data_IF_821422105740
#
_entry.id   IF_821422105740
#
_cell.length_a   1.000
_cell.length_b   1.000
_cell.length_c   1.000
_cell.angle_alpha   90.00
_cell.angle_beta   90.00
_cell.angle_gamma   90.00
#
_symmetry.space_group_name_H-M   'P 1'
#
loop_
_entity.id
_entity.type
_entity.pdbx_description
1 polymer ?
#
# COMPACT_ATOMS: atom_id res chain seq x y z
N UNK A 1 1.50 -46.03 13.92
CA UNK A 1 0.80 -45.22 14.43
C UNK A 1 1.74 -43.44 13.96
N UNK A 2 -0.02 -43.01 13.75
CA UNK A 2 0.65 -41.87 12.41
C UNK A 2 1.48 -40.79 13.46
N UNK A 3 2.59 -40.13 12.52
CA UNK A 3 2.98 -38.66 12.44
C UNK A 3 2.46 -37.95 11.22
N UNK A 4 1.59 -37.01 11.88
CA UNK A 4 1.35 -35.83 11.03
C UNK A 4 2.40 -34.49 10.93
N UNK A 5 2.80 -34.32 9.39
CA UNK A 5 3.62 -33.45 9.26
C UNK A 5 2.52 -32.20 7.95
N UNK A 6 2.15 -31.18 9.47
CA UNK A 6 1.63 -30.38 8.39
C UNK A 6 2.76 -28.96 7.26
N UNK A 7 3.03 -29.24 6.07
CA UNK A 7 3.69 -28.64 5.58
C UNK A 7 3.16 -26.97 5.33
N UNK A 8 3.49 -26.53 5.75
CA UNK A 8 3.28 -24.64 5.12
C UNK A 8 3.99 -24.31 4.46
N UNK A 9 3.69 -24.69 3.15
CA UNK A 9 4.65 -23.85 1.50
C UNK A 9 4.87 -22.13 2.44
N UNK A 10 6.02 -21.81 2.62
CA UNK A 10 6.88 -20.71 3.01
C UNK A 10 6.39 -19.91 1.19
N UNK A 11 6.88 -20.58 0.31
CA UNK A 11 7.02 -20.33 -0.77
C UNK A 11 6.10 -19.12 -1.59
N UNK A 12 5.11 -18.46 -1.14
CA UNK A 12 3.97 -17.77 -1.40
C UNK A 12 4.60 -16.35 -0.92
N UNK A 13 5.18 -16.37 0.25
CA UNK A 13 5.27 -14.85 1.02
C UNK A 13 6.81 -14.30 0.13
N UNK A 14 7.71 -15.30 0.11
CA UNK A 14 9.26 -14.67 -0.55
C UNK A 14 8.92 -14.10 -2.02
N UNK A 15 8.28 -15.21 -3.05
CA UNK A 15 7.70 -14.99 -4.30
C UNK A 15 6.65 -12.88 -4.24
N UNK A 16 6.22 -13.27 -3.31
CA UNK A 16 5.38 -11.73 -3.43
C UNK A 16 6.73 -10.66 -2.66
N UNK A 17 6.86 -10.91 -1.67
CA UNK A 17 8.03 -9.95 -1.58
C UNK A 17 9.35 -9.86 -2.74
N UNK A 18 9.71 -10.55 -3.54
CA UNK A 18 10.44 -10.37 -4.47
C UNK A 18 10.26 -9.61 -5.62
N UNK A 19 8.83 -9.84 -5.71
CA UNK A 19 8.19 -9.20 -6.86
C UNK A 19 7.67 -7.54 -6.89
N UNK A 20 6.97 -7.12 -5.20
CA UNK A 20 6.78 -6.10 -5.18
C UNK A 20 7.86 -5.30 -4.67
N UNK A 21 9.02 -5.49 -4.36
CA UNK A 21 10.03 -5.08 -3.86
C UNK A 21 10.63 -4.65 -5.40
N UNK A 22 10.26 -4.73 -6.80
CA UNK A 22 11.25 -3.98 -8.14
C UNK A 22 9.84 -3.65 -8.37
N UNK A 23 8.89 -3.31 -7.91
CA UNK A 23 7.54 -1.85 -8.82
C UNK A 23 8.33 -0.87 -8.39
N UNK A 24 8.69 -0.05 -10.20
CA UNK A 24 8.82 1.51 -9.39
C UNK A 24 7.88 1.83 -9.18
N UNK A 25 7.81 2.67 -7.86
CA UNK A 25 6.79 3.31 -7.24
C UNK A 25 7.29 4.62 -7.07
N UNK A 26 6.30 5.37 -7.51
CA UNK A 26 6.30 6.61 -7.35
C UNK A 26 4.95 6.78 -6.74
N UNK A 27 4.60 7.99 -5.56
CA UNK A 27 3.23 7.89 -5.32
C UNK A 27 2.76 9.55 -5.23
N UNK A 28 1.65 9.02 -5.94
CA UNK A 28 0.74 10.61 -5.94
C UNK A 28 -0.42 11.20 -4.81
N UNK A 29 -0.23 11.87 -4.47
CA UNK A 29 -1.68 12.37 -3.29
C UNK A 29 -2.38 12.81 -4.01
N UNK A 30 -4.01 11.89 -3.55
CA UNK A 30 -5.07 12.07 -4.35
C UNK A 30 -5.66 13.61 -4.34
N UNK A 31 -6.13 14.04 -5.33
CA UNK A 31 -6.76 15.55 -5.28
C UNK A 31 -7.77 15.30 -6.24
N UNK A 32 -8.50 14.35 -6.47
CA UNK A 32 -9.98 14.18 -7.18
C UNK A 32 -9.32 13.13 -8.37
N UNK A 33 -8.03 12.53 -8.73
CA UNK A 33 -7.83 11.57 -9.82
C UNK A 33 -9.05 10.35 -9.29
N UNK A 34 -9.14 9.90 -8.30
CA UNK A 34 -9.58 8.62 -7.55
C UNK A 34 -10.92 9.20 -6.33
N UNK A 35 -11.51 7.82 -6.39
CA UNK A 35 -12.93 7.42 -4.88
C UNK A 35 -11.61 8.29 -4.21
N UNK A 36 -12.10 9.32 -3.49
CA UNK A 36 -11.81 9.80 -2.20
C UNK A 36 -11.42 9.22 -1.11
N UNK A 37 -11.63 8.10 -0.86
CA UNK A 37 -10.90 7.09 0.20
C UNK A 37 -9.46 6.71 0.04
N UNK A 38 -9.41 7.25 -1.19
CA UNK A 38 -7.41 7.05 -1.62
C UNK A 38 -7.13 7.94 -1.05
N UNK A 39 -5.83 7.93 -0.43
CA UNK A 39 -5.11 9.24 0.00
C UNK A 39 -3.96 9.48 -0.90
N UNK A 40 -3.29 8.33 -1.29
CA UNK A 40 -2.06 8.36 -1.94
C UNK A 40 -2.33 7.13 -3.05
N UNK A 41 -2.22 7.09 -4.57
CA UNK A 41 -2.13 6.12 -5.41
C UNK A 41 -0.56 5.98 -6.09
N UNK A 42 -0.11 4.85 -6.52
CA UNK A 42 1.24 4.68 -7.39
C UNK A 42 0.35 3.73 -8.59
N UNK A 43 0.89 4.33 -10.07
CA UNK A 43 0.13 4.13 -11.18
C UNK A 43 1.72 3.37 -11.79
N UNK A 44 2.07 2.05 -12.81
CA UNK A 44 2.63 1.78 -13.23
C UNK A 44 2.44 1.24 -14.26
N UNK A 45 3.17 0.76 -15.04
CA UNK A 45 2.67 -0.67 -16.23
C UNK A 45 2.25 -1.22 -15.71
N UNK A 46 0.89 -1.63 -16.24
CA UNK A 46 -0.09 -2.93 -15.61
C UNK A 46 -0.77 -2.79 -14.06
N UNK A 47 -0.32 -1.91 -13.32
CA UNK A 47 -0.63 -2.17 -12.53
C UNK A 47 -1.19 -0.74 -11.76
N UNK A 48 -1.97 -0.66 -10.46
CA UNK A 48 -2.40 0.63 -9.63
C UNK A 48 -2.43 0.00 -8.34
N UNK A 49 -1.35 0.55 -7.20
CA UNK A 49 -1.63 0.52 -5.87
C UNK A 49 -2.61 1.93 -5.28
N UNK A 50 -3.57 1.36 -4.72
CA UNK A 50 -4.12 2.39 -4.06
C UNK A 50 -3.92 2.42 -2.29
N UNK A 51 -3.42 3.82 -1.77
CA UNK A 51 -3.15 3.40 -0.35
C UNK A 51 -4.32 4.58 0.28
N UNK A 52 -5.18 4.09 1.32
CA UNK A 52 -6.32 4.34 1.92
C UNK A 52 -5.91 4.61 3.80
N UNK A 53 -6.72 5.04 4.14
CA UNK A 53 -6.10 4.98 5.97
C UNK A 53 -5.83 3.78 6.12
N UNK A 54 -6.45 2.58 5.82
CA UNK A 54 -6.63 1.57 6.70
C UNK A 54 -6.07 0.27 5.51
N UNK A 55 -6.09 0.19 4.28
CA UNK A 55 -5.46 -0.66 3.57
C UNK A 55 -5.01 -0.31 2.13
N UNK A 56 -4.54 -1.11 1.54
CA UNK A 56 -3.37 -1.49 0.26
C UNK A 56 -4.38 -2.10 -0.34
N UNK A 57 -4.92 -1.21 -1.64
CA UNK A 57 -5.18 -2.23 -2.79
C UNK A 57 -4.33 -2.26 -3.96
N UNK A 58 -3.65 -3.47 -4.14
CA UNK A 58 -3.03 -3.78 -5.78
C UNK A 58 -3.86 -3.91 -6.55
N UNK A 59 -4.17 -3.41 -7.70
CA UNK A 59 -5.13 -3.97 -8.77
C UNK A 59 -3.88 -4.18 -10.09
N UNK A 60 -4.08 -5.57 -10.47
CA UNK A 60 -2.69 -5.82 -11.63
C UNK A 60 -3.92 -6.77 -12.68
N UNK A 61 -5.12 -6.21 -13.11
CA UNK A 61 -6.02 -7.31 -14.26
C UNK A 61 -5.20 -8.60 -14.36
N UNK A 62 -5.90 -9.55 -14.23
CA UNK A 62 -7.44 -9.78 -13.44
C UNK A 62 -6.77 -9.53 -11.83
N UNK A 63 -5.96 -9.68 -11.58
CA UNK A 63 -5.33 -9.85 -10.08
C UNK A 63 -5.60 -8.65 -9.61
N UNK A 64 -6.30 -8.98 -8.47
CA UNK A 64 -6.15 -8.30 -6.94
C UNK A 64 -6.20 -8.39 -5.86
N UNK A 65 -5.10 -7.43 -4.82
CA UNK A 65 -4.43 -8.15 -3.88
C UNK A 65 -4.89 -7.04 -2.68
N UNK A 66 -5.40 -7.35 -1.51
CA UNK A 66 -5.92 -6.29 -0.72
C UNK A 66 -5.38 -6.80 0.94
N UNK A 67 -4.48 -5.78 1.39
CA UNK A 67 -4.03 -6.12 2.92
C UNK A 67 -4.36 -4.28 3.65
N UNK A 68 -4.98 -5.27 4.57
CA UNK A 68 -5.59 -4.06 5.89
C UNK A 68 -4.52 -4.12 7.09
N UNK A 69 -4.01 -2.59 6.73
CA UNK A 69 -3.49 -1.73 7.91
C UNK A 69 -4.10 -2.40 9.19
N UNK A 70 -3.57 -3.77 9.87
CA UNK A 70 -3.87 -3.53 11.25
C UNK A 70 -3.10 -3.46 12.24
N UNK A 71 -3.75 -2.64 13.45
CA UNK A 71 -3.61 -1.41 13.89
C UNK A 71 -3.42 0.11 13.65
N UNK A 72 -3.98 1.06 12.66
CA UNK A 72 -3.84 1.95 12.21
C UNK A 72 -5.31 2.46 12.95
N UNK A 73 -4.61 3.65 13.58
CA UNK A 73 -5.73 4.66 14.33
C UNK A 73 -6.93 4.90 13.52
N UNK A 74 -7.82 5.08 13.90
CA UNK A 74 -9.18 5.24 13.23
C UNK A 74 -8.85 6.42 11.89
N UNK A 75 -8.25 7.78 12.16
CA UNK A 75 -7.73 8.24 10.93
C UNK A 75 -6.42 8.84 11.13
N UNK A 76 -5.24 7.64 10.67
CA UNK A 76 -4.04 7.73 10.99
C UNK A 76 -3.74 9.44 10.28
N UNK A 77 -2.59 9.84 10.14
CA UNK A 77 -2.29 11.12 9.61
C UNK A 77 -1.35 10.51 8.18
N UNK A 78 -1.89 10.42 7.03
CA UNK A 78 -0.77 10.11 6.22
C UNK A 78 -0.01 10.89 5.07
N UNK A 79 1.30 11.35 4.86
CA UNK A 79 1.81 11.88 4.46
C UNK A 79 3.09 11.54 3.23
N UNK A 80 3.12 12.07 2.57
CA UNK A 80 3.91 11.33 1.35
C UNK A 80 5.70 12.30 1.52
N UNK A 81 6.44 11.63 1.56
CA UNK A 81 7.81 11.72 1.92
C UNK A 81 9.40 11.61 1.05
N UNK A 82 10.41 12.36 0.71
CA UNK A 82 11.01 11.97 -0.24
C UNK A 82 10.62 12.56 -1.84
N UNK A 83 10.26 13.76 -1.94
CA UNK A 83 9.40 14.54 -3.07
C UNK A 83 10.28 13.93 -4.46
N UNK A 84 10.01 13.46 -5.55
CA UNK A 84 10.49 13.40 -6.32
C UNK A 84 10.30 14.40 -7.57
N UNK A 85 11.58 13.93 -8.02
CA UNK A 85 11.14 15.63 -9.42
C UNK A 85 10.55 15.52 -10.74
N UNK A 86 9.36 14.18 -10.84
CA UNK A 86 8.60 13.76 -11.81
C UNK A 86 6.83 14.81 -10.89
N UNK A 87 6.09 14.95 -11.44
CA UNK A 87 4.71 15.45 -11.46
C UNK A 87 4.37 14.86 -12.64
N UNK A 88 2.64 14.80 -11.84
CA UNK A 88 1.52 14.15 -13.25
C UNK A 88 0.74 14.96 -13.41
N UNK A 89 0.05 14.97 -14.41
CA UNK A 89 -1.06 16.01 -15.18
C UNK A 89 -2.40 15.07 -15.50
N UNK A 90 -3.32 15.34 -15.38
CA UNK A 90 -4.67 14.69 -15.08
C UNK A 90 -5.57 15.35 -15.87
N UNK A 91 -5.95 15.21 -17.03
CA UNK A 91 -7.13 15.79 -17.99
C UNK A 91 -8.02 15.08 -18.38
N UNK A 92 -8.79 14.96 -17.15
CA UNK A 92 -10.12 13.93 -17.24
C UNK A 92 -11.31 14.71 -17.39
N UNK A 93 -11.79 14.40 -18.77
CA UNK A 93 -12.73 14.77 -19.38
C UNK A 93 -12.70 16.29 -20.09
N UNK A 94 -13.53 16.61 -20.49
CA UNK A 94 -13.53 17.98 -21.61
C UNK A 94 -13.83 18.88 -20.75
N UNK A 95 -13.58 19.36 -19.42
CA UNK A 95 -13.51 20.68 -19.10
C UNK A 95 -12.55 20.56 -18.56
N UNK A 96 -11.48 21.79 -18.77
CA UNK A 96 -9.79 22.03 -17.90
C UNK A 96 -10.12 22.87 -16.94
N UNK A 97 -11.31 23.22 -16.16
CA UNK A 97 -11.33 23.50 -14.61
C UNK A 97 -11.36 22.48 -14.50
N UNK A 98 -11.43 21.10 -14.62
CA UNK A 98 -11.77 19.89 -13.69
C UNK A 98 -10.13 18.92 -13.93
N UNK A 99 -9.11 19.70 -14.75
CA UNK A 99 -7.97 19.49 -15.13
C UNK A 99 -6.78 19.50 -14.04
N UNK A 100 -6.03 18.33 -13.61
CA UNK A 100 -5.06 18.63 -12.23
C UNK A 100 -4.13 18.53 -12.84
N UNK A 101 -3.44 19.28 -12.89
CA UNK A 101 -1.60 19.90 -13.39
C UNK A 101 -0.77 19.39 -11.90
N UNK A 102 0.43 19.46 -12.39
CA UNK A 102 1.01 20.05 -11.33
C UNK A 102 1.01 19.01 -9.92
N UNK A 103 0.70 17.63 -10.16
CA UNK A 103 0.34 16.75 -9.20
C UNK A 103 1.74 16.50 -8.41
N UNK A 104 2.51 16.40 -7.34
CA UNK A 104 3.63 16.01 -7.01
C UNK A 104 3.88 14.45 -6.75
N UNK A 105 4.33 14.16 -6.95
CA UNK A 105 5.36 12.65 -7.03
C UNK A 105 6.40 12.23 -5.38
N UNK A 106 6.20 11.59 -5.09
CA UNK A 106 6.98 11.12 -3.42
C UNK A 106 7.37 9.81 -3.48
N UNK A 107 9.09 9.53 -3.23
CA UNK A 107 9.16 8.14 -2.87
C UNK A 107 8.84 7.53 -1.86
N UNK A 108 8.02 7.70 -1.77
CA UNK A 108 7.41 7.20 0.00
C UNK A 108 5.92 7.49 0.81
N UNK A 109 5.49 7.12 1.36
CA UNK A 109 3.93 7.21 2.09
C UNK A 109 4.58 7.13 3.44
N UNK A 110 4.56 8.05 4.30
CA UNK A 110 4.14 7.56 5.77
C UNK A 110 2.78 7.70 6.42
N UNK A 111 2.99 6.38 7.01
CA UNK A 111 1.45 6.48 8.19
C UNK A 111 2.08 7.57 9.80
N UNK A 112 1.77 8.06 10.01
CA UNK A 112 1.94 8.75 11.34
C UNK A 112 0.81 8.43 12.70
N UNK A 113 1.46 8.17 13.66
CA UNK A 113 0.49 7.27 14.60
C UNK A 113 0.04 5.59 14.69
N UNK A 114 1.33 5.21 14.26
CA UNK A 114 0.91 3.60 14.76
C UNK A 114 1.26 3.67 16.20
N UNK A 115 0.31 3.96 16.89
CA UNK A 115 1.10 3.75 18.86
C UNK A 115 0.73 2.49 19.14
N UNK A 116 1.11 1.19 18.69
CA UNK A 116 0.61 -0.21 18.98
C UNK A 116 1.93 -0.86 18.60
N UNK A 117 2.51 -1.20 19.76
CA UNK A 117 3.71 -2.24 20.66
C UNK A 117 3.13 -3.29 19.36
N UNK A 118 4.20 -3.66 18.77
CA UNK A 118 4.62 -5.18 18.25
C UNK A 118 4.57 -6.07 19.59
N UNK A 119 3.14 -6.86 20.06
CA UNK A 119 3.66 -7.57 21.02
C UNK A 119 3.78 -8.70 19.68
N UNK A 120 5.00 -9.46 20.18
CA UNK A 120 5.14 -10.79 19.48
C UNK A 120 4.80 -11.38 20.54
N UNK A 121 3.43 -12.77 20.45
CA UNK A 121 2.75 -13.04 21.38
C UNK A 121 3.98 -14.51 21.14
N UNK A 122 4.67 -14.50 22.19
CA UNK A 122 5.83 -15.69 22.62
C UNK A 122 4.87 -16.15 23.53
N UNK A 123 3.85 -17.04 23.50
CA UNK A 123 3.35 -17.83 24.53
C UNK A 123 4.35 -18.63 25.11
N UNK A 124 4.43 -18.27 26.40
CA UNK A 124 5.61 -19.35 27.47
C UNK A 124 4.62 -20.88 27.65
N UNK A 125 5.68 -21.44 26.68
CA UNK A 125 5.76 -22.75 27.81
C UNK A 125 6.62 -22.88 28.28
N UNK A 126 6.58 -22.84 29.93
CA UNK A 126 7.43 -23.14 31.01
C UNK A 126 7.46 -24.09 31.74
N UNK A 127 7.82 -25.32 31.71
CA UNK A 127 8.05 -26.81 32.66
C UNK A 127 6.73 -27.21 32.55
N UNK A 128 6.71 -28.12 32.06
CA UNK A 128 7.03 -29.72 33.01
C UNK A 128 7.83 -31.06 32.38
#
# INVERSE_FOLDING_TARGET
MFLVLWSMSVADAQTVAERYGKLPLGFEVNRGQTDSRVKFLSRGRGYTLFLTSNEAVLANPPNVARMKLIGANKKPSVSGEDPLPGRSNYFIGNDPQKWLTDVPTYAKVRYRQVSGVIQRNSEKFSTR
#
